data_IF_530256353031
#
_entry.id   IF_530256353031
#
_cell.length_a   1.000
_cell.length_b   1.000
_cell.length_c   1.000
_cell.angle_alpha   90.00
_cell.angle_beta   90.00
_cell.angle_gamma   90.00
#
_symmetry.space_group_name_H-M   'P 1'
#
loop_
_entity.id
_entity.type
_entity.pdbx_description
1 polymer ?
#
# COMPACT_ATOMS: atom_id res chain seq x y z
N UNK A 1 13.81 10.54 -15.77
CA UNK A 1 12.25 9.97 -15.56
C UNK A 1 12.19 10.26 -14.03
N UNK A 2 11.19 11.61 -13.51
CA UNK A 2 10.99 11.38 -11.86
C UNK A 2 9.39 11.12 -11.60
N UNK A 3 9.02 10.17 -11.22
CA UNK A 3 7.30 9.98 -11.49
C UNK A 3 6.94 8.68 -10.31
N UNK A 4 5.84 7.96 -10.73
CA UNK A 4 5.33 6.86 -10.21
C UNK A 4 4.95 5.75 -11.35
N UNK A 5 5.17 4.82 -11.10
CA UNK A 5 4.40 3.93 -11.72
C UNK A 5 3.52 2.95 -11.12
N UNK A 6 2.25 2.73 -11.86
CA UNK A 6 1.02 1.67 -11.24
C UNK A 6 1.71 0.42 -11.58
N UNK A 7 2.38 -0.55 -11.29
CA UNK A 7 2.45 -1.99 -11.61
C UNK A 7 1.22 -2.75 -10.75
N UNK A 8 0.77 -3.58 -11.81
CA UNK A 8 -0.05 -4.75 -11.23
C UNK A 8 1.21 -6.07 -11.48
N UNK A 9 1.44 -6.41 -9.83
CA UNK A 9 2.77 -7.03 -9.15
C UNK A 9 2.22 -8.67 -9.53
N UNK A 10 2.37 -9.98 -9.88
CA UNK A 10 1.67 -10.91 -10.28
C UNK A 10 2.26 -11.54 -8.95
N UNK A 11 1.83 -12.88 -8.58
CA UNK A 11 1.84 -13.52 -7.33
C UNK A 11 3.35 -14.15 -7.97
N UNK A 12 4.32 -14.27 -6.96
CA UNK A 12 5.42 -15.01 -7.36
C UNK A 12 7.11 -14.20 -6.39
N UNK A 13 7.00 -13.38 -7.70
CA UNK A 13 8.11 -12.09 -7.11
C UNK A 13 7.89 -11.52 -5.93
N UNK A 14 9.20 -10.83 -5.09
CA UNK A 14 8.95 -9.66 -4.24
C UNK A 14 8.79 -8.31 -4.94
N UNK A 15 8.55 -7.70 -3.74
CA UNK A 15 7.95 -5.88 -3.78
C UNK A 15 9.03 -5.59 -4.31
N UNK A 16 10.82 -6.17 -4.36
CA UNK A 16 12.35 -6.22 -4.38
C UNK A 16 12.75 -6.16 -5.51
N UNK A 17 12.25 -7.59 -5.71
CA UNK A 17 12.18 -8.16 -7.68
C UNK A 17 11.91 -7.23 -8.60
N UNK A 18 10.38 -6.89 -8.15
CA UNK A 18 9.99 -5.91 -9.01
C UNK A 18 10.71 -4.17 -9.17
N UNK A 19 11.17 -3.92 -7.89
CA UNK A 19 12.06 -2.69 -8.17
C UNK A 19 13.85 -2.79 -8.66
N UNK A 20 13.91 -4.16 -8.81
CA UNK A 20 14.85 -4.35 -9.16
C UNK A 20 15.10 -4.79 -11.01
N UNK A 21 13.72 -5.19 -11.35
CA UNK A 21 13.42 -5.27 -12.81
C UNK A 21 13.76 -3.60 -13.46
N UNK A 22 12.31 -2.77 -12.78
CA UNK A 22 12.65 -1.46 -13.17
C UNK A 22 13.58 -0.63 -13.16
N UNK A 23 14.47 -1.39 -12.28
CA UNK A 23 15.80 -0.24 -12.18
C UNK A 23 16.47 -0.72 -13.28
N UNK A 24 16.21 -2.05 -13.92
CA UNK A 24 17.23 -2.23 -14.97
C UNK A 24 16.64 -1.61 -16.46
N UNK A 25 15.22 -1.84 -16.12
CA UNK A 25 14.86 -0.73 -17.28
C UNK A 25 15.01 0.72 -17.49
N UNK A 26 14.47 1.26 -16.27
CA UNK A 26 14.44 2.74 -16.24
C UNK A 26 16.25 3.56 -16.31
N UNK A 27 17.31 2.21 -16.06
CA UNK A 27 18.78 2.40 -16.22
C UNK A 27 18.91 3.71 -15.34
N UNK A 28 18.12 3.82 -14.03
CA UNK A 28 18.32 4.62 -13.16
C UNK A 28 18.94 4.56 -11.79
N UNK A 29 19.67 4.60 -11.20
CA UNK A 29 20.14 4.23 -9.39
C UNK A 29 18.64 4.42 -8.74
N UNK A 30 17.98 5.50 -8.95
CA UNK A 30 17.00 5.77 -7.66
C UNK A 30 15.59 4.83 -8.32
N UNK A 31 15.50 4.06 -7.36
CA UNK A 31 14.32 3.53 -7.60
C UNK A 31 13.53 3.01 -6.06
N UNK A 32 12.28 2.96 -6.02
CA UNK A 32 11.54 2.86 -4.91
C UNK A 32 10.59 2.19 -4.65
N UNK A 33 9.56 1.50 -3.57
CA UNK A 33 8.36 1.19 -3.95
C UNK A 33 7.49 1.65 -2.33
N UNK A 34 6.36 2.15 -2.70
CA UNK A 34 5.67 2.34 -1.30
C UNK A 34 4.26 1.97 -0.73
N UNK A 35 5.11 0.56 -0.26
CA UNK A 35 4.28 -0.18 0.55
C UNK A 35 4.80 -1.63 -0.19
N UNK A 36 5.19 -2.59 0.57
CA UNK A 36 5.31 -3.91 -0.03
C UNK A 36 4.33 -4.79 0.06
N UNK A 37 4.37 -5.75 -0.94
CA UNK A 37 3.10 -6.61 -0.89
C UNK A 37 4.18 -7.66 -1.25
N UNK A 38 3.42 -8.81 -0.05
CA UNK A 38 3.99 -10.49 0.31
C UNK A 38 4.15 -11.05 -1.43
N UNK A 39 4.68 -12.13 -1.21
CA UNK A 39 5.18 -12.61 -2.49
C UNK A 39 4.43 -13.48 -2.89
N UNK A 40 3.29 -13.79 -2.12
CA UNK A 40 2.22 -14.95 -3.06
C UNK A 40 0.81 -13.98 -3.37
N UNK A 41 1.16 -12.32 -2.73
CA UNK A 41 0.03 -11.23 -3.11
C UNK A 41 0.09 -11.02 -4.57
N UNK A 42 -0.80 -10.47 -4.95
CA UNK A 42 -1.07 -10.15 -6.21
C UNK A 42 -1.53 -8.23 -6.45
N UNK A 43 -1.55 -7.70 -7.21
CA UNK A 43 -2.69 -6.19 -7.22
C UNK A 43 -1.23 -4.96 -7.76
N UNK A 44 -1.49 -3.75 -6.90
CA UNK A 44 -1.64 -2.07 -7.17
C UNK A 44 0.29 -2.62 -6.18
N UNK A 45 1.25 -2.30 -6.74
CA UNK A 45 2.34 -2.03 -6.51
C UNK A 45 3.30 -0.56 -6.63
N UNK A 46 3.19 0.49 -6.02
CA UNK A 46 3.66 1.82 -6.97
C UNK A 46 4.90 1.96 -6.70
N UNK A 47 5.55 2.11 -7.19
CA UNK A 47 7.49 2.31 -7.92
C UNK A 47 7.37 3.55 -7.68
N UNK A 48 8.19 4.37 -7.56
CA UNK A 48 8.65 6.09 -7.86
C UNK A 48 10.07 5.67 -8.17
N UNK A 49 10.37 6.60 -9.30
CA UNK A 49 10.97 6.78 -10.02
C UNK A 49 12.40 8.32 -9.65
N UNK A 50 13.49 8.39 -9.57
CA UNK A 50 14.40 9.28 -9.36
C UNK A 50 13.77 10.55 -8.51
N UNK A 51 13.87 11.38 -8.31
CA UNK A 51 13.70 12.37 -7.39
C UNK A 51 12.19 12.43 -6.44
N UNK A 52 10.82 11.57 -7.29
CA UNK A 52 9.80 11.30 -6.54
C UNK A 52 9.64 9.87 -5.53
N UNK A 53 11.09 9.20 -5.60
CA UNK A 53 11.19 8.56 -4.44
C UNK A 53 10.93 9.30 -2.73
N UNK A 54 10.86 10.59 -3.36
CA UNK A 54 11.05 11.71 -1.89
C UNK A 54 9.23 11.56 -1.51
N UNK A 55 8.38 11.57 -2.27
CA UNK A 55 7.01 11.15 -2.17
C UNK A 55 6.85 9.78 -1.49
N UNK A 56 7.30 8.60 -1.54
CA UNK A 56 6.72 7.97 -1.34
C UNK A 56 6.39 7.49 -0.20
N UNK A 57 6.27 8.87 1.06
CA UNK A 57 5.95 8.50 2.56
C UNK A 57 4.61 8.51 2.16
N UNK A 58 4.04 9.58 1.47
CA UNK A 58 2.51 10.30 1.38
C UNK A 58 1.47 9.31 0.91
N UNK A 59 2.34 8.15 0.18
CA UNK A 59 1.61 7.10 -0.75
C UNK A 59 1.96 6.06 0.31
N UNK A 60 2.65 6.00 1.19
CA UNK A 60 2.38 4.87 2.46
C UNK A 60 1.80 4.75 3.56
N UNK A 61 1.45 6.48 3.56
CA UNK A 61 0.90 7.27 4.56
C UNK A 61 -0.74 7.92 3.67
N UNK A 62 -1.09 7.31 2.93
CA UNK A 62 -2.46 7.03 2.44
C UNK A 62 -3.10 5.99 2.86
N UNK A 63 -4.60 6.68 3.59
CA UNK A 63 -4.82 6.39 4.69
C UNK A 63 -5.63 4.97 4.34
N UNK A 64 -5.98 4.92 2.48
CA UNK A 64 -7.16 3.88 2.42
C UNK A 64 -6.13 2.74 1.66
N UNK A 65 -6.09 1.76 1.80
CA UNK A 65 -5.67 0.42 1.25
C UNK A 65 -6.69 -0.21 0.62
N UNK A 66 -7.08 -0.92 -0.80
CA UNK A 66 -8.31 -1.99 -0.50
C UNK A 66 -7.61 -3.23 -1.11
N UNK A 67 -8.47 -4.30 -0.80
CA UNK A 67 -7.44 -5.74 -1.50
C UNK A 67 -9.16 -6.61 -1.40
N UNK A 68 -8.81 -7.41 -2.61
CA UNK A 68 -9.52 -8.69 -2.79
C UNK A 68 -8.96 -9.57 -1.47
N UNK A 69 -9.75 -10.53 -0.47
CA UNK A 69 -8.99 -11.15 0.13
C UNK A 69 -9.74 -12.84 -0.13
N UNK A 70 -9.21 -13.83 -0.41
CA UNK A 70 -9.82 -15.24 -0.09
C UNK A 70 -9.18 -15.51 1.21
N UNK A 71 -10.02 -16.25 1.83
CA UNK A 71 -9.82 -16.46 3.31
C UNK A 71 -10.44 -18.15 3.23
N UNK A 72 -9.23 -19.22 3.53
CA UNK A 72 -9.80 -20.36 3.67
C UNK A 72 -9.81 -20.85 4.96
N UNK A 73 -11.23 -21.40 5.33
CA UNK A 73 -12.06 -21.57 6.21
C UNK A 73 -11.45 -23.36 7.10
N UNK A 74 -11.50 -23.34 7.90
CA UNK A 74 -11.26 -25.19 8.58
C UNK A 74 -9.57 -25.45 8.76
N UNK A 75 -9.10 -24.36 8.82
CA UNK A 75 -7.20 -24.96 9.22
C UNK A 75 -6.79 -23.46 9.16
N UNK A 76 -6.14 -23.52 10.69
CA UNK A 76 -5.34 -21.96 11.10
C UNK A 76 -3.70 -22.50 10.18
N UNK A 77 -3.22 -21.70 9.99
CA UNK A 77 -1.51 -21.79 9.87
C UNK A 77 -1.04 -21.02 10.75
N UNK A 78 1.01 -21.01 10.43
CA UNK A 78 1.52 -20.58 11.44
C UNK A 78 1.66 -18.92 11.12
N UNK A 79 2.05 -18.87 9.44
CA UNK A 79 2.44 -17.83 9.02
C UNK A 79 0.47 -16.92 8.86
N UNK A 80 -0.32 -17.65 8.94
CA UNK A 80 -1.63 -17.01 8.72
C UNK A 80 -1.90 -16.62 7.05
N UNK A 81 -1.05 -17.69 6.72
CA UNK A 81 -1.32 -17.50 4.98
C UNK A 81 -1.37 -18.73 4.44
N UNK A 82 -1.28 -19.41 3.20
CA UNK A 82 -1.51 -20.65 2.51
C UNK A 82 -0.07 -21.31 2.26
N UNK A 83 1.46 -20.09 3.18
CA UNK A 83 2.83 -20.76 2.73
C UNK A 83 2.75 -21.49 4.23
N UNK A 84 2.09 -21.16 5.07
CA UNK A 84 2.64 -21.61 6.25
C UNK A 84 1.72 -23.40 6.69
N UNK A 85 2.30 -23.87 7.82
CA UNK A 85 2.11 -25.21 8.39
C UNK A 85 0.60 -24.86 8.85
N UNK A 86 0.19 -26.29 8.43
CA UNK A 86 -0.78 -26.25 9.22
C UNK A 86 -1.05 -26.72 10.77
N UNK A 87 -1.43 -25.70 11.71
CA UNK A 87 -1.11 -25.77 13.27
C UNK A 87 -2.41 -25.97 13.87
N UNK A 88 -3.61 -25.76 13.48
CA UNK A 88 -4.97 -26.35 13.98
C UNK A 88 -6.07 -26.69 12.22
N UNK A 89 -6.97 -27.09 12.79
CA UNK A 89 -7.96 -27.39 12.17
C UNK A 89 -9.06 -28.12 12.72
N UNK A 90 -10.44 -28.07 12.46
CA UNK A 90 -11.49 -27.97 12.44
C UNK A 90 -12.69 -28.15 11.05
N UNK A 91 -14.21 -28.87 11.92
CA UNK A 91 -15.27 -28.70 10.53
C UNK A 91 -15.47 -27.41 10.31
N UNK A 92 -15.50 -26.91 8.98
CA UNK A 92 -16.20 -25.28 9.02
C UNK A 92 -17.83 -25.82 9.37
N UNK A 93 -18.49 -24.94 10.24
CA UNK A 93 -19.63 -25.07 10.36
C UNK A 93 -20.62 -24.43 9.62
N UNK A 94 -21.84 -24.95 9.40
CA UNK A 94 -22.81 -24.56 8.55
C UNK A 94 -22.84 -23.07 8.34
N UNK A 95 -22.91 -22.22 7.66
CA UNK A 95 -22.64 -21.19 7.81
C UNK A 95 -23.81 -20.34 7.01
N UNK A 96 -24.82 -19.84 7.79
CA UNK A 96 -25.87 -19.12 6.84
C UNK A 96 -25.55 -18.13 6.69
N UNK A 97 -26.04 -17.71 5.29
CA UNK A 97 -24.83 -16.13 4.68
C UNK A 97 -25.63 -14.73 6.15
N UNK A 98 -26.31 -14.93 6.37
CA UNK A 98 -26.82 -13.61 7.53
C UNK A 98 -26.10 -13.70 8.74
N UNK A 99 -25.99 -14.96 9.04
CA UNK A 99 -24.93 -15.28 10.72
C UNK A 99 -23.54 -15.10 10.11
N UNK A 100 -23.17 -15.34 9.29
CA UNK A 100 -21.61 -14.65 8.41
C UNK A 100 -21.59 -13.35 8.65
N UNK A 101 -22.60 -12.40 7.81
CA UNK A 101 -22.58 -11.31 7.87
C UNK A 101 -22.55 -10.40 9.19
N UNK A 102 -23.48 -10.71 10.03
CA UNK A 102 -23.67 -10.37 11.34
C UNK A 102 -22.15 -10.82 12.45
N UNK A 103 -21.31 -11.95 12.14
CA UNK A 103 -20.19 -11.60 13.10
C UNK A 103 -19.25 -10.99 12.18
N UNK A 104 -19.64 -10.39 10.41
CA UNK A 104 -18.34 -9.40 10.09
C UNK A 104 -18.49 -8.25 10.48
N UNK A 105 -19.68 -7.91 11.00
CA UNK A 105 -20.09 -6.61 11.51
C UNK A 105 -18.68 -6.26 12.40
N UNK A 106 -18.92 -7.27 13.32
CA UNK A 106 -17.30 -7.10 14.49
C UNK A 106 -16.30 -6.55 13.83
N UNK A 107 -16.11 -6.96 12.93
CA UNK A 107 -14.55 -6.06 11.93
C UNK A 107 -14.38 -5.02 11.31
N UNK A 108 -15.78 -4.52 11.51
CA UNK A 108 -15.50 -3.17 10.86
C UNK A 108 -15.73 -2.30 11.52
N UNK A 109 -14.79 -0.95 11.10
CA UNK A 109 -14.64 0.06 12.08
C UNK A 109 -13.14 0.04 12.77
N UNK A 110 -12.98 1.01 13.79
CA UNK A 110 -11.53 0.56 14.38
C UNK A 110 -11.36 -1.15 15.19
N UNK A 111 -10.66 -1.99 15.14
CA UNK A 111 -10.32 -2.95 15.77
C UNK A 111 -8.94 -3.03 16.35
N UNK A 112 -8.79 -3.79 17.36
CA UNK A 112 -7.33 -4.30 17.50
C UNK A 112 -6.85 -5.44 17.23
N UNK A 113 -5.82 -5.65 16.12
CA UNK A 113 -5.23 -6.73 15.90
C UNK A 113 -3.88 -6.73 16.47
N UNK A 114 -3.50 -8.15 16.51
CA UNK A 114 -1.87 -8.86 16.62
C UNK A 114 -1.51 -8.87 15.22
N UNK A 115 -0.74 -8.17 15.14
CA UNK A 115 0.25 -8.81 14.09
C UNK A 115 0.66 -10.12 13.70
N UNK A 116 1.11 -10.48 12.40
CA UNK A 116 1.18 -11.95 12.72
C UNK A 116 3.01 -12.31 13.02
N UNK A 117 3.19 -13.31 12.80
CA UNK A 117 4.67 -13.34 13.78
C UNK A 117 5.15 -13.11 11.99
N UNK A 118 5.13 -13.27 11.20
CA UNK A 118 6.15 -13.61 9.79
C UNK A 118 5.40 -11.85 9.38
N UNK A 119 5.69 -10.95 10.09
CA UNK A 119 5.88 -9.23 10.06
C UNK A 119 7.14 -8.66 9.81
N UNK A 120 6.90 -7.79 8.79
CA UNK A 120 7.97 -6.98 8.59
C UNK A 120 8.58 -5.48 10.45
N UNK A 121 7.80 -6.20 10.77
CA UNK A 121 8.01 -5.18 12.33
C UNK A 121 9.17 -5.24 12.79
N UNK A 122 9.69 -4.13 13.44
CA UNK A 122 11.12 -4.82 14.77
C UNK A 122 10.65 -4.67 15.98
N UNK A 123 11.19 -5.82 16.09
CA UNK A 123 11.10 -5.89 18.01
C UNK A 123 12.87 -6.11 18.13
N UNK A 124 13.10 -5.74 19.26
CA UNK A 124 14.31 -5.23 19.74
C UNK A 124 15.62 -5.22 18.55
N UNK A 125 15.68 -4.63 17.43
CA UNK A 125 16.41 -4.00 16.70
C UNK A 125 16.49 -5.20 15.36
N UNK A 126 15.46 -6.24 15.55
CA UNK A 126 15.31 -7.24 14.54
C UNK A 126 14.11 -7.47 13.93
N UNK A 127 13.95 -7.90 13.01
CA UNK A 127 12.17 -8.27 12.29
C UNK A 127 11.56 -9.35 12.53
N UNK A 128 10.69 -9.12 12.67
CA UNK A 128 9.70 -10.35 13.19
C UNK A 128 9.70 -11.28 12.60
N UNK A 129 10.13 -11.37 11.33
CA UNK A 129 9.89 -12.76 10.52
C UNK A 129 11.58 -13.27 10.57
N UNK A 130 12.40 -12.36 10.38
CA UNK A 130 13.23 -13.20 11.07
C UNK A 130 13.77 -13.51 12.08
N UNK A 131 13.34 -13.24 13.34
CA UNK A 131 12.52 -14.05 14.61
C UNK A 131 12.06 -15.48 14.35
N UNK A 132 10.55 -15.38 13.36
CA UNK A 132 9.88 -16.58 13.32
C UNK A 132 10.65 -17.59 12.00
N UNK A 133 11.59 -16.93 11.85
CA UNK A 133 12.73 -17.82 10.65
C UNK A 133 13.85 -18.59 11.87
N UNK A 134 13.80 -17.96 12.48
CA UNK A 134 14.73 -18.46 13.82
C UNK A 134 13.84 -19.54 14.56
N UNK A 135 12.96 -19.38 14.53
CA UNK A 135 11.84 -20.83 15.64
C UNK A 135 11.61 -19.82 16.67
N UNK A 136 11.80 -18.39 17.06
CA UNK A 136 11.66 -17.14 18.10
C UNK A 136 10.00 -17.09 18.21
N UNK A 137 9.24 -17.30 19.34
CA UNK A 137 7.74 -16.86 19.01
C UNK A 137 8.11 -15.78 19.76
N UNK A 138 7.62 -14.20 19.49
CA UNK A 138 7.69 -13.58 20.45
C UNK A 138 6.12 -12.98 20.53
N UNK A 139 5.83 -12.24 21.62
CA UNK A 139 4.53 -11.77 22.17
C UNK A 139 4.45 -10.35 21.22
N UNK A 140 3.67 -9.92 20.49
CA UNK A 140 3.24 -8.75 19.80
C UNK A 140 1.88 -8.23 20.42
N UNK A 141 2.29 -6.80 20.84
CA UNK A 141 1.00 -5.86 21.16
C UNK A 141 0.00 -5.45 20.33
N UNK A 142 -0.79 -5.74 20.50
CA UNK A 142 -2.28 -5.61 19.63
C UNK A 142 -2.09 -3.77 19.57
N UNK A 143 -2.74 -4.05 17.93
CA UNK A 143 -2.35 -2.32 17.19
C UNK A 143 -3.88 -2.03 16.99
N UNK A 144 -4.34 -0.81 17.44
CA UNK A 144 -5.08 -0.19 16.23
C UNK A 144 -5.47 -0.13 15.18
N UNK A 145 -6.37 -0.76 14.39
CA UNK A 145 -6.14 -0.42 12.99
C UNK A 145 -8.00 -0.36 12.91
N UNK A 146 -7.96 0.38 11.61
CA UNK A 146 -9.96 0.86 10.66
C UNK A 146 -9.73 -0.43 9.56
N UNK A 147 -11.29 -0.98 9.99
CA UNK A 147 -11.57 -1.98 8.34
C UNK A 147 -12.77 -0.74 8.31
N UNK A 148 -12.44 0.37 6.99
CA UNK A 148 -13.40 1.32 6.74
C UNK A 148 -14.58 0.79 5.86
N UNK A 149 -14.43 -0.40 5.12
CA UNK A 149 -15.40 -1.37 4.40
C UNK A 149 -14.84 -2.88 4.61
N UNK A 150 -15.74 -3.67 4.93
CA UNK A 150 -15.66 -5.43 4.74
C UNK A 150 -16.78 -5.72 3.95
N UNK A 151 -17.35 -6.11 3.12
CA UNK A 151 -18.26 -7.04 2.23
C UNK A 151 -17.68 -7.66 1.92
N UNK A 152 -18.72 -8.90 2.41
CA UNK A 152 -18.80 -10.48 1.59
C UNK A 152 -19.39 -10.64 0.19
N UNK A 153 -18.08 -10.83 -0.65
CA UNK A 153 -18.75 -11.22 -2.03
C UNK A 153 -18.87 -12.24 -2.42
N UNK A 154 -18.23 -13.31 -2.03
CA UNK A 154 -18.70 -14.93 -2.22
C UNK A 154 -18.52 -15.75 -1.19
N UNK A 155 -19.26 -16.95 -1.25
CA UNK A 155 -19.19 -17.39 -0.06
C UNK A 155 -19.61 -19.10 -0.64
N UNK A 156 -18.79 -19.90 -0.57
CA UNK A 156 -18.22 -21.34 -0.77
C UNK A 156 -18.48 -21.89 0.69
N UNK A 157 -18.38 -23.60 0.55
CA UNK A 157 -18.58 -24.05 1.40
C UNK A 157 -17.11 -23.72 3.06
N UNK A 158 -16.33 -23.41 2.44
CA UNK A 158 -14.77 -23.58 2.65
C UNK A 158 -13.81 -22.21 2.76
N UNK A 159 -14.68 -21.22 2.07
CA UNK A 159 -13.87 -20.35 1.23
C UNK A 159 -14.64 -19.24 0.83
N UNK A 160 -14.18 -17.54 1.37
CA UNK A 160 -15.10 -16.82 1.69
C UNK A 160 -13.63 -15.34 0.43
N UNK A 161 -14.81 -15.00 -0.10
CA UNK A 161 -14.00 -13.57 -0.95
C UNK A 161 -14.53 -12.84 -0.23
N UNK A 162 -13.72 -11.62 0.27
CA UNK A 162 -13.66 -10.43 1.06
C UNK A 162 -13.18 -9.30 0.25
N UNK A 163 -13.85 -7.76 0.02
CA UNK A 163 -13.30 -6.86 -0.23
C UNK A 163 -13.24 -6.50 0.80
N UNK A 164 -11.83 -5.87 1.53
CA UNK A 164 -11.68 -5.08 2.55
C UNK A 164 -11.02 -3.72 2.05
N UNK A 165 -11.60 -2.80 2.27
CA UNK A 165 -10.54 -0.76 2.67
C UNK A 165 -10.61 -1.18 4.44
N UNK A 166 -8.88 -0.79 3.94
CA UNK A 166 -9.15 -0.79 5.24
C UNK A 166 -7.49 0.44 5.39
N UNK A 167 -7.25 0.89 6.83
CA UNK A 167 -5.88 2.06 7.29
C UNK A 167 -4.65 1.18 7.09
N UNK A 168 -3.47 2.40 6.92
CA UNK A 168 -2.40 1.70 7.23
C UNK A 168 -2.13 0.50 8.19
N UNK A 169 -1.24 -0.90 8.04
CA UNK A 169 -0.65 -1.30 9.18
C UNK A 169 -2.28 -2.23 9.75
N UNK A 170 -2.91 -2.31 8.61
CA UNK A 170 -3.52 -3.38 8.93
C UNK A 170 -3.23 -4.93 8.23
N UNK A 171 -3.30 -6.16 8.85
CA UNK A 171 -2.76 -7.03 8.26
C UNK A 171 -3.51 -8.21 7.99
N UNK A 172 -4.24 -7.98 6.34
CA UNK A 172 -4.97 -8.69 6.07
C UNK A 172 -5.41 -10.79 6.39
N UNK A 173 -4.34 -11.08 6.45
CA UNK A 173 -3.34 -12.17 7.25
C UNK A 173 -3.92 -12.37 8.69
N UNK A 174 -3.97 -11.53 9.49
CA UNK A 174 -4.39 -11.23 10.73
C UNK A 174 -5.66 -11.69 10.75
N UNK A 175 -6.60 -10.22 9.92
CA UNK A 175 -7.92 -10.48 9.87
C UNK A 175 -8.86 -11.77 9.41
N UNK A 176 -7.92 -12.66 8.42
CA UNK A 176 -8.83 -13.88 8.04
C UNK A 176 -7.94 -15.06 9.42
N UNK A 177 -7.35 -14.61 9.82
CA UNK A 177 -7.11 -15.73 11.28
C UNK A 177 -8.35 -15.27 12.38
N UNK A 178 -8.18 -14.36 12.58
CA UNK A 178 -9.30 -13.42 13.51
C UNK A 178 -10.83 -13.89 13.42
N UNK A 179 -10.98 -13.82 11.92
CA UNK A 179 -12.63 -14.34 11.52
C UNK A 179 -12.66 -15.78 11.67
N UNK A 180 -11.63 -16.76 11.27
CA UNK A 180 -11.25 -17.77 11.41
C UNK A 180 -11.60 -18.39 13.12
N UNK A 181 -11.37 -18.13 13.43
CA UNK A 181 -11.49 -18.19 15.30
C UNK A 181 -12.81 -17.31 16.04
N UNK A 182 -12.87 -16.51 15.29
CA UNK A 182 -14.72 -15.92 15.46
C UNK A 182 -16.20 -17.13 15.25
N UNK A 183 -15.41 -17.85 13.86
CA UNK A 183 -16.13 -18.94 13.61
C UNK A 183 -15.70 -19.90 14.35
N UNK A 184 -14.41 -20.30 14.91
CA UNK A 184 -14.90 -21.62 15.88
C UNK A 184 -14.10 -22.60 14.98
N UNK A 185 -13.79 -22.28 13.35
CA UNK A 185 -13.03 -23.47 12.59
C UNK A 185 -11.94 -23.29 12.40
N UNK A 186 -11.00 -21.94 12.56
CA UNK A 186 -10.17 -21.50 12.06
C UNK A 186 -10.31 -21.15 10.40
N UNK A 187 -8.95 -20.09 10.16
CA UNK A 187 -8.88 -19.91 8.83
C UNK A 187 -7.42 -19.43 8.64
N UNK A 188 -7.41 -19.23 7.61
CA UNK A 188 -6.22 -18.17 7.03
C UNK A 188 -6.22 -17.76 5.40
N UNK A 189 -4.83 -16.81 5.28
CA UNK A 189 -5.20 -15.93 3.61
C UNK A 189 -4.92 -16.96 2.83
N UNK A 190 -5.81 -17.15 2.03
CA UNK A 190 -5.63 -18.11 0.41
C UNK A 190 -4.79 -17.71 -0.47
N UNK A 191 -5.44 -16.49 -0.41
CA UNK A 191 -5.24 -15.38 -1.86
C UNK A 191 -5.42 -13.81 -1.66
N UNK A 192 -4.26 -13.20 -1.75
CA UNK A 192 -4.44 -11.47 -1.61
C UNK A 192 -4.14 -10.35 -3.04
N UNK A 193 -4.69 -9.75 -3.55
CA UNK A 193 -5.11 -9.19 -4.50
C UNK A 193 -5.20 -7.68 -3.77
N UNK A 194 -3.98 -6.43 -4.05
CA UNK A 194 -3.85 -5.57 -3.45
C UNK A 194 -4.94 -4.71 -4.66
N UNK A 195 -6.17 -4.09 -4.83
CA UNK A 195 -7.26 -3.51 -5.77
C UNK A 195 -6.60 -1.71 -5.60
N UNK A 196 -5.74 -1.65 -4.52
CA UNK A 196 -5.57 0.14 -4.76
C UNK A 196 -5.17 0.49 -3.28
N UNK A 197 -4.15 1.56 -3.44
CA UNK A 197 -2.80 2.12 -2.57
C UNK A 197 -3.80 3.65 -2.63
N UNK A 198 -4.80 4.39 -1.78
CA UNK A 198 -4.60 5.88 -2.40
C UNK A 198 -5.38 6.24 -3.72
N UNK A 199 -4.80 7.16 -4.52
CA UNK A 199 -5.20 7.40 -5.73
C UNK A 199 -4.79 6.35 -6.92
N UNK A 200 -3.95 5.41 -6.55
CA UNK A 200 -3.32 4.27 -7.24
C UNK A 200 -4.17 3.21 -7.05
N UNK A 201 -4.88 2.40 -8.54
CA UNK A 201 -5.72 1.49 -8.58
C UNK A 201 -5.64 0.19 -9.32
N UNK A 202 -6.34 -0.20 -9.26
CA UNK A 202 -5.86 -1.62 -10.25
C UNK A 202 -6.56 -1.52 -11.85
N UNK A 203 -7.03 -0.47 -11.71
CA UNK A 203 -7.81 -0.28 -13.22
C UNK A 203 -7.18 0.72 -13.88
N UNK A 204 -5.73 1.16 -13.55
CA UNK A 204 -5.28 1.97 -13.88
C UNK A 204 -3.57 1.60 -13.61
N UNK A 205 -3.35 -0.03 -13.48
CA UNK A 205 -2.17 -0.65 -12.74
C UNK A 205 -1.67 -1.18 -13.89
N UNK A 206 -0.38 -1.46 -14.94
CA UNK A 206 0.12 -1.82 -15.97
C UNK A 206 0.97 -3.36 -15.29
N UNK A 207 0.44 -4.33 -16.21
CA UNK A 207 0.91 -5.56 -16.11
C UNK A 207 2.72 -5.53 -15.90
N UNK A 208 3.51 -5.64 -14.89
CA UNK A 208 4.75 -5.67 -14.74
C UNK A 208 5.57 -6.57 -16.35
N UNK A 209 4.57 -7.82 -16.69
CA UNK A 209 5.43 -8.56 -17.83
C UNK A 209 5.02 -7.55 -19.26
N UNK A 210 4.03 -6.68 -19.17
CA UNK A 210 4.00 -6.13 -20.26
C UNK A 210 5.00 -4.69 -20.68
N UNK A 211 5.76 -4.39 -19.62
CA UNK A 211 6.65 -3.50 -18.99
C UNK A 211 8.12 -3.90 -19.96
N UNK A 212 7.65 -5.00 -20.89
CA UNK A 212 8.65 -5.79 -21.65
C UNK A 212 9.35 -7.34 -21.29
N UNK A 213 9.42 -8.24 -22.34
CA UNK A 213 10.36 -9.52 -21.51
C UNK A 213 11.84 -9.04 -21.95
N UNK A 214 12.27 -8.62 -21.25
CA UNK A 214 14.06 -8.86 -21.75
C UNK A 214 14.58 -8.33 -22.60
N UNK A 215 14.98 -6.97 -22.55
CA UNK A 215 16.17 -6.13 -22.91
C UNK A 215 16.20 -5.16 -22.86
N UNK A 216 17.39 -4.62 -21.47
CA UNK A 216 17.47 -2.53 -21.26
C UNK A 216 18.02 -2.43 -22.98
N UNK A 217 17.01 -1.04 -22.72
CA UNK A 217 17.64 0.01 -24.25
C UNK A 217 16.29 1.08 -24.55
N UNK A 218 16.50 1.74 -25.47
CA UNK A 218 15.77 2.80 -25.63
C UNK A 218 14.18 2.93 -25.84
N UNK A 219 14.05 1.52 -26.37
CA UNK A 219 12.51 1.24 -26.00
C UNK A 219 11.50 0.81 -25.29
N UNK A 220 12.59 0.28 -23.89
CA UNK A 220 12.15 -0.04 -22.84
C UNK A 220 11.80 1.10 -21.92
N UNK A 221 12.50 1.65 -21.89
CA UNK A 221 12.45 3.34 -21.34
C UNK A 221 11.70 4.06 -21.96
N UNK A 222 11.27 4.17 -23.18
CA UNK A 222 10.00 5.18 -23.95
C UNK A 222 8.43 4.33 -23.60
N UNK A 223 8.78 2.81 -23.18
CA UNK A 223 7.70 2.43 -22.77
C UNK A 223 7.01 2.52 -21.26
N UNK A 224 8.38 2.73 -20.57
CA UNK A 224 8.38 3.02 -18.72
C UNK A 224 8.29 4.76 -19.03
N UNK A 225 8.22 5.01 -20.22
CA UNK A 225 7.72 7.14 -19.96
C UNK A 225 6.14 7.35 -20.05
N UNK A 226 5.80 6.44 -21.34
CA UNK A 226 4.77 7.00 -21.76
C UNK A 226 3.68 6.48 -20.51
N UNK A 227 4.03 5.47 -19.79
CA UNK A 227 2.82 4.87 -18.07
C UNK A 227 3.52 5.54 -17.08
N UNK A 228 4.26 6.04 -17.41
CA UNK A 228 4.94 7.18 -16.23
C UNK A 228 3.99 8.39 -15.55
N UNK A 229 3.30 8.13 -14.44
CA UNK A 229 2.58 9.04 -13.65
C UNK A 229 3.15 10.23 -12.61
N UNK A 230 3.03 11.39 -12.94
CA UNK A 230 3.43 12.52 -12.59
C UNK A 230 3.68 12.14 -11.18
N UNK A 231 4.74 13.11 -10.42
CA UNK A 231 4.99 13.01 -8.73
C UNK A 231 3.79 13.42 -7.91
N UNK A 232 3.32 14.36 -8.34
CA UNK A 232 1.80 14.83 -7.75
C UNK A 232 0.66 13.75 -7.69
N UNK A 233 0.76 12.83 -8.22
CA UNK A 233 0.00 11.88 -8.01
C UNK A 233 -0.21 11.20 -6.63
N UNK A 234 0.92 10.93 -5.85
CA UNK A 234 0.78 10.52 -4.51
C UNK A 234 0.19 11.36 -3.43
N UNK A 235 -0.13 12.74 -4.00
CA UNK A 235 -0.73 13.51 -3.00
C UNK A 235 -1.93 13.96 -3.96
N UNK A 236 -2.62 13.47 -4.55
CA UNK A 236 -3.95 13.86 -5.45
C UNK A 236 -4.96 14.64 -4.65
N UNK A 237 -5.43 13.82 -3.78
CA UNK A 237 -6.09 14.65 -2.75
C UNK A 237 -5.92 15.77 -2.10
N UNK A 238 -4.80 16.32 -2.11
CA UNK A 238 -4.22 17.69 -1.75
C UNK A 238 -4.70 18.78 -2.43
N UNK A 239 -4.82 19.57 -1.85
CA UNK A 239 -5.18 21.08 -2.51
C UNK A 239 -4.53 21.64 -3.37
N UNK A 240 -4.53 21.99 -4.94
CA UNK A 240 -2.99 22.36 -5.81
C UNK A 240 -3.85 23.80 -5.80
N UNK A 241 -2.28 24.50 -5.62
CA UNK A 241 -2.56 26.05 -6.36
C UNK A 241 -1.11 26.37 -7.07
N UNK A 242 -1.41 27.01 -7.87
CA UNK A 242 -0.49 27.65 -8.76
C UNK A 242 -0.06 28.89 -8.11
N UNK A 243 1.47 29.29 -8.14
CA UNK A 243 2.00 29.98 -7.82
C UNK A 243 2.90 31.10 -8.73
N UNK A 244 2.84 32.11 -8.35
CA UNK A 244 3.47 33.74 -9.45
C UNK A 244 5.49 33.00 -9.35
N UNK A 245 5.99 33.50 -9.80
CA UNK A 245 7.52 33.09 -10.03
C UNK A 245 8.19 34.01 -8.83
N UNK A 246 7.88 34.84 -7.97
CA UNK A 246 8.41 35.23 -7.00
C UNK A 246 7.86 34.43 -6.23
N UNK A 247 6.95 33.84 -6.07
CA UNK A 247 6.25 33.09 -4.54
C UNK A 247 7.48 31.88 -5.01
N UNK A 248 7.09 31.52 -6.29
CA UNK A 248 7.64 30.32 -6.61
C UNK A 248 9.54 30.09 -6.15
N UNK A 249 10.33 31.05 -6.77
CA UNK A 249 11.61 31.57 -6.01
C UNK A 249 11.67 31.68 -4.58
N UNK A 250 10.60 32.17 -3.88
CA UNK A 250 10.95 32.08 -2.25
C UNK A 250 10.68 30.55 -1.88
N UNK A 251 9.91 29.99 -3.03
CA UNK A 251 9.93 28.65 -2.26
C UNK A 251 10.42 28.13 -2.33
N UNK A 252 11.29 28.03 -3.66
CA UNK A 252 12.75 27.18 -3.92
C UNK A 252 13.97 27.43 -3.09
N UNK A 253 13.82 28.48 -2.57
CA UNK A 253 14.88 28.87 -0.97
C UNK A 253 14.60 28.31 0.29
N UNK A 254 13.24 28.01 0.50
CA UNK A 254 12.73 27.42 1.66
C UNK A 254 11.95 28.28 2.28
N UNK A 255 11.10 29.33 2.15
CA UNK A 255 11.07 30.35 2.48
C UNK A 255 9.01 30.20 2.81
N UNK A 256 8.56 30.31 3.45
CA UNK A 256 7.13 31.01 3.90
C UNK A 256 6.97 31.40 3.00
N UNK A 257 5.46 30.90 2.55
CA UNK A 257 3.86 32.14 1.78
C UNK A 257 3.07 32.66 2.25
N UNK A 258 2.54 33.63 2.10
CA UNK A 258 1.10 33.49 2.40
C UNK A 258 0.39 32.89 1.46
N UNK A 259 -0.71 32.58 1.51
CA UNK A 259 -1.78 32.24 0.52
C UNK A 259 -3.30 31.89 1.08
N UNK A 260 -3.92 32.71 0.81
CA UNK A 260 -5.16 33.04 1.06
C UNK A 260 -6.50 31.53 0.65
N UNK A 261 -7.54 31.16 1.20
CA UNK A 261 -8.46 30.59 0.49
C UNK A 261 -8.32 29.27 0.01
N UNK A 262 -7.37 28.54 0.76
CA UNK A 262 -6.79 27.10 0.86
C UNK A 262 -7.57 26.34 1.82
N UNK A 263 -8.33 25.65 1.95
CA UNK A 263 -8.61 24.60 2.75
C UNK A 263 -7.53 23.56 3.47
N UNK A 264 -7.98 22.87 4.85
CA UNK A 264 -7.05 21.87 5.66
C UNK A 264 -6.02 22.31 5.60
N UNK A 265 -4.85 21.61 6.49
CA UNK A 265 -3.38 21.75 6.72
C UNK A 265 -2.25 21.44 5.82
N UNK A 266 -2.42 21.06 4.72
CA UNK A 266 -1.63 20.75 3.45
C UNK A 266 -2.05 21.05 2.24
N UNK A 267 -1.09 21.25 1.57
CA UNK A 267 -1.35 21.88 0.16
C UNK A 267 -0.04 21.60 -0.88
N UNK A 268 -0.51 20.83 -1.79
CA UNK A 268 0.23 20.77 -2.91
C UNK A 268 0.69 22.36 -3.90
N UNK A 269 1.79 22.88 -4.22
CA UNK A 269 2.43 24.31 -4.58
C UNK A 269 2.73 23.88 -6.20
N UNK A 270 2.06 24.90 -7.38
CA UNK A 270 2.83 24.17 -8.55
C UNK A 270 3.30 25.38 -9.33
N UNK A 271 4.15 25.53 -10.19
CA UNK A 271 4.43 26.55 -10.89
C UNK A 271 3.80 27.03 -12.12
N UNK A 272 3.70 28.26 -12.79
CA UNK A 272 2.71 28.83 -13.37
C UNK A 272 2.69 27.76 -14.91
N UNK A 273 3.88 27.08 -14.77
CA UNK A 273 3.99 25.86 -16.13
C UNK A 273 3.13 24.63 -15.60
N UNK A 274 2.39 24.40 -14.57
CA UNK A 274 2.02 23.24 -13.92
C UNK A 274 2.66 22.09 -13.10
N UNK A 275 4.11 22.40 -13.23
CA UNK A 275 5.02 21.16 -12.50
C UNK A 275 4.86 21.66 -10.85
N UNK A 276 4.59 20.19 -10.06
CA UNK A 276 4.80 20.25 -8.52
C UNK A 276 6.16 20.98 -8.44
N UNK A 277 5.64 22.16 -7.06
CA UNK A 277 7.20 22.55 -6.81
C UNK A 277 7.18 22.40 -5.16
N UNK A 278 6.22 22.63 -4.81
CA UNK A 278 6.32 22.20 -3.47
C UNK A 278 4.98 21.65 -2.52
N UNK A 279 5.73 20.42 -1.75
CA UNK A 279 4.65 20.23 -0.22
C UNK A 279 4.43 21.69 0.24
N UNK A 280 3.14 21.56 1.10
CA UNK A 280 3.73 22.78 2.24
C UNK A 280 2.40 22.46 3.79
N UNK A 281 2.65 22.77 5.05
CA UNK A 281 1.72 22.42 5.69
C UNK A 281 1.43 23.89 6.06
N UNK A 282 0.29 24.00 6.68
CA UNK A 282 -0.30 25.29 7.44
C UNK A 282 0.48 25.50 8.63
N UNK A 283 1.44 26.53 9.05
CA UNK A 283 1.34 27.26 10.33
C UNK A 283 1.09 28.61 10.34
N UNK A 284 0.17 28.67 11.76
CA UNK A 284 -0.43 29.87 11.82
C UNK A 284 -1.40 30.00 10.57
N UNK A 285 -0.92 31.70 9.78
CA UNK A 285 -2.05 32.02 8.70
C UNK A 285 -0.48 32.03 7.72
N UNK A 286 0.58 31.33 7.64
CA UNK A 286 1.54 30.73 6.67
C UNK A 286 1.65 29.41 6.11
N UNK A 287 2.54 29.36 5.01
CA UNK A 287 2.32 28.02 4.27
C UNK A 287 3.66 27.83 4.55
N UNK A 288 4.24 26.45 5.00
CA UNK A 288 5.60 26.35 5.49
C UNK A 288 6.00 24.98 4.30
N UNK A 289 7.31 25.26 3.13
CA UNK A 289 7.76 24.12 2.55
C UNK A 289 7.93 23.02 3.27
N UNK A 290 7.44 21.52 3.00
CA UNK A 290 8.48 20.43 3.77
C UNK A 290 8.77 20.10 2.72
N UNK A 291 9.06 20.34 1.40
CA UNK A 291 9.27 19.42 0.41
C UNK A 291 9.69 20.71 -1.35
N UNK A 292 10.43 20.89 -1.07
CA UNK A 292 11.20 22.03 -2.73
C UNK A 292 11.98 20.66 -3.35
N UNK A 293 10.76 20.56 -4.77
CA UNK A 293 11.46 20.13 -5.89
C UNK A 293 12.34 20.74 -6.75
N UNK A 294 13.12 20.15 -7.52
CA UNK A 294 13.72 20.91 -9.11
C UNK A 294 13.49 19.54 -9.58
N UNK A 295 13.13 19.60 -10.75
CA UNK A 295 12.36 18.25 -11.74
C UNK A 295 13.44 18.51 -13.06
N UNK A 296 14.45 19.24 -13.38
CA UNK A 296 15.54 19.48 -14.15
C UNK A 296 16.53 17.95 -13.98
#
# INVERSE_FOLDING_TARGET
>A
MHGFLNIDKPAGPTSHDVVARIRRIAGQKRVGHAGTLDPAASGVLVVALGAATRLIEYVQDATSKRYLATVRLGAGTDTDDAEGAVISSAPVPTLERQALETLLEQFRGPIEQVPPMYAALHHQGRRLHELARAGVVVERAARLVTIEHLTLLEQHTDTLLLDVQCSKGTYIRALARDIGAALGCGAHLAALRRTAVGAFTSEGAVPLDALAPAQAGAAATIALEHVLLPPERAVADWPMVQVDPETARRLRNGLPTELAGIAGERVRLHTADGRLLALAHRVDSTWQPDKVFDWN
#
